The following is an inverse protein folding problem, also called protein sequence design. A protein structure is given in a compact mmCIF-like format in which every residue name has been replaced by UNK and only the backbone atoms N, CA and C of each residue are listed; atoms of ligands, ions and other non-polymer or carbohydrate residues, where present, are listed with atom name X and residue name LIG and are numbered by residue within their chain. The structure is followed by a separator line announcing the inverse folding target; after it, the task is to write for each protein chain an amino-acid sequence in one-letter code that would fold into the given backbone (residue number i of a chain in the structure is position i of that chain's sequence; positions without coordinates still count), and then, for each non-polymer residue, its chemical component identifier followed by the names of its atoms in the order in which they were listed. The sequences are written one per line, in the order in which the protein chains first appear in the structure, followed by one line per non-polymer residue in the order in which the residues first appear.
data_IF_177076751086
#
_entry.id   IF_177076751086
#
_cell.length_a   1.000
_cell.length_b   1.000
_cell.length_c   1.000
_cell.angle_alpha   90.00
_cell.angle_beta   90.00
_cell.angle_gamma   90.00
#
_symmetry.space_group_name_H-M   'P 1'
#
loop_
_entity.id
_entity.type
_entity.pdbx_description
1 polymer ?
#
# COMPACT_ATOMS: atom_id res chain seq x y z
N UNK A 1 -8.10 -29.66 -29.04
CA UNK A 1 -6.91 -28.61 -28.06
C UNK A 1 -6.96 -29.54 -26.82
N UNK A 2 -5.55 -29.42 -26.60
CA UNK A 2 -5.54 -30.04 -25.44
C UNK A 2 -4.96 -28.68 -24.50
N UNK A 3 -5.47 -28.81 -23.20
CA UNK A 3 -5.84 -27.42 -22.07
C UNK A 3 -4.30 -27.85 -21.74
N UNK A 4 -3.50 -26.74 -21.81
CA UNK A 4 -1.97 -27.19 -21.20
C UNK A 4 -2.35 -26.00 -19.96
N UNK A 5 -2.14 -26.93 -18.80
CA UNK A 5 -2.55 -26.72 -17.28
C UNK A 5 -1.31 -26.01 -16.55
N UNK A 6 -0.03 -25.88 -17.11
CA UNK A 6 1.31 -25.19 -16.77
C UNK A 6 1.20 -23.69 -17.31
N UNK A 7 0.88 -23.67 -18.54
CA UNK A 7 0.42 -22.62 -18.69
C UNK A 7 -0.82 -21.56 -18.40
N UNK A 8 -2.17 -22.40 -18.23
CA UNK A 8 -3.02 -21.65 -17.59
C UNK A 8 -2.74 -21.43 -15.46
N UNK A 9 -1.48 -22.23 -14.97
CA UNK A 9 -1.28 -21.96 -13.58
C UNK A 9 0.25 -20.83 -13.90
N UNK A 10 0.56 -20.55 -14.49
CA UNK A 10 1.54 -19.70 -14.69
C UNK A 10 1.08 -17.92 -14.55
N UNK A 11 -0.24 -17.98 -15.59
CA UNK A 11 -0.85 -16.86 -16.55
C UNK A 11 -2.03 -16.25 -14.73
N UNK A 12 -2.57 -17.27 -13.75
CA UNK A 12 -3.10 -16.89 -13.02
C UNK A 12 -2.30 -16.76 -11.66
N UNK A 13 -1.06 -17.00 -11.28
CA UNK A 13 0.11 -16.49 -10.63
C UNK A 13 0.57 -14.83 -11.45
N UNK A 14 1.10 -14.91 -12.05
CA UNK A 14 1.11 -13.54 -12.72
C UNK A 14 0.02 -12.14 -12.38
N UNK A 15 -1.27 -12.70 -12.91
CA UNK A 15 -3.05 -11.69 -12.18
C UNK A 15 -2.53 -11.57 -10.68
N UNK A 16 -3.12 -12.98 -10.40
CA UNK A 16 -2.74 -12.59 -8.59
C UNK A 16 -1.62 -12.08 -7.89
N UNK A 17 -0.43 -12.27 -8.27
CA UNK A 17 0.94 -10.85 -8.24
C UNK A 17 0.25 -9.54 -8.47
N UNK A 18 0.16 -9.21 -9.59
CA UNK A 18 -0.59 -7.90 -10.00
C UNK A 18 -1.50 -7.32 -9.72
N UNK A 19 -2.45 -7.93 -9.22
CA UNK A 19 -3.45 -8.40 -7.95
C UNK A 19 -3.56 -7.72 -6.21
N UNK A 20 -2.19 -8.30 -6.08
CA UNK A 20 -1.52 -8.13 -4.73
C UNK A 20 -0.52 -6.67 -5.00
N UNK A 21 -0.09 -6.52 -5.73
CA UNK A 21 0.89 -5.56 -5.95
C UNK A 21 0.05 -4.36 -5.84
N UNK A 22 -0.86 -4.35 -6.80
CA UNK A 22 -1.75 -3.30 -7.10
C UNK A 22 -2.42 -2.39 -5.51
N UNK A 23 -3.00 -3.60 -5.02
CA UNK A 23 -4.21 -3.26 -3.61
C UNK A 23 -2.78 -2.81 -2.62
N UNK A 24 -1.41 -3.48 -2.04
CA UNK A 24 -0.45 -2.69 -1.90
C UNK A 24 -0.03 -1.37 -2.17
N UNK A 25 0.29 -0.87 -3.42
CA UNK A 25 0.32 0.03 -3.90
C UNK A 25 -0.63 1.21 -3.33
N UNK A 26 -1.63 1.07 -3.90
CA UNK A 26 -2.86 1.85 -3.46
C UNK A 26 -3.59 2.02 -1.66
N UNK A 27 -2.97 1.20 -1.02
CA UNK A 27 -2.92 1.20 0.44
C UNK A 27 -1.73 1.91 0.73
N UNK A 28 -0.52 1.65 0.38
CA UNK A 28 0.39 2.60 1.26
C UNK A 28 0.13 4.02 0.33
N UNK A 29 -0.10 4.58 -0.48
CA UNK A 29 -0.70 5.70 -1.00
C UNK A 29 -1.90 6.36 -0.17
N UNK A 30 -2.78 5.93 0.10
CA UNK A 30 -4.23 6.31 0.79
C UNK A 30 -3.14 6.42 2.46
N UNK A 31 -2.46 5.39 2.67
CA UNK A 31 -2.20 5.72 4.06
C UNK A 31 -1.08 6.91 4.19
N UNK A 32 -0.53 6.81 3.13
CA UNK A 32 0.43 8.09 3.28
C UNK A 32 -0.13 9.73 3.16
N UNK A 33 -1.14 9.61 2.60
CA UNK A 33 -1.85 10.82 2.07
C UNK A 33 -2.58 11.53 3.96
N UNK A 34 -3.17 9.99 3.98
CA UNK A 34 -4.20 10.82 5.25
C UNK A 34 -2.61 10.93 6.57
N UNK A 35 -1.37 10.32 6.65
CA UNK A 35 -0.81 10.80 7.45
C UNK A 35 -0.43 12.30 7.12
N UNK A 36 0.16 12.83 5.92
CA UNK A 36 0.29 14.02 5.39
C UNK A 36 -0.29 14.99 5.88
N UNK A 37 -1.98 14.49 5.48
CA UNK A 37 -2.94 15.34 6.04
C UNK A 37 -2.78 15.38 7.53
N UNK A 38 -2.88 14.58 8.62
CA UNK A 38 -3.01 14.71 9.97
C UNK A 38 -1.62 15.72 10.09
N UNK A 39 -0.77 15.95 9.25
CA UNK A 39 0.80 16.51 9.94
C UNK A 39 0.69 17.98 9.42
N UNK A 40 -0.80 18.32 8.41
CA UNK A 40 -0.20 19.28 7.67
C UNK A 40 0.33 19.80 6.53
N UNK A 41 0.83 18.88 5.80
CA UNK A 41 1.68 18.68 4.64
C UNK A 41 0.82 18.56 3.67
N UNK A 42 1.23 18.76 2.56
CA UNK A 42 0.83 18.53 0.93
C UNK A 42 0.18 17.22 0.56
N UNK A 43 -1.11 16.48 0.65
CA UNK A 43 -1.42 15.79 0.34
C UNK A 43 -1.06 15.03 -0.86
N UNK A 44 -0.80 16.09 -2.31
CA UNK A 44 -0.65 15.09 -3.48
C UNK A 44 0.69 15.03 -3.73
N UNK A 45 1.28 14.67 -2.90
CA UNK A 45 2.76 14.21 -3.05
C UNK A 45 3.08 12.83 -2.63
N UNK A 46 1.66 12.49 -2.53
CA UNK A 46 1.68 10.92 -1.48
C UNK A 46 1.77 9.82 -2.52
N UNK A 47 1.22 9.70 -3.61
CA UNK A 47 1.31 8.88 -4.36
C UNK A 47 3.27 8.87 -5.18
N UNK A 48 3.61 9.82 -5.32
CA UNK A 48 5.09 10.15 -5.83
C UNK A 48 6.35 9.60 -4.54
N UNK A 49 5.87 10.17 -3.24
CA UNK A 49 6.69 9.16 -2.23
C UNK A 49 6.48 7.85 -2.27
N UNK A 50 5.61 7.31 -2.29
CA UNK A 50 4.94 5.83 -2.51
C UNK A 50 5.83 5.02 -3.65
N UNK A 51 6.18 5.70 -4.54
CA UNK A 51 6.52 5.49 -6.26
C UNK A 51 8.07 5.31 -5.98
N UNK A 52 8.97 6.53 -5.21
CA UNK A 52 9.93 6.62 -5.71
C UNK A 52 10.89 5.88 -4.12
N UNK A 53 10.10 5.98 -3.01
CA UNK A 53 10.49 5.84 -1.89
C UNK A 53 10.46 4.12 -1.18
N UNK A 54 10.89 3.67 -0.77
CA UNK A 54 10.79 2.54 0.70
C UNK A 54 10.14 3.48 1.09
N UNK A 55 9.29 2.30 2.11
CA UNK A 55 8.37 3.08 3.14
C UNK A 55 9.59 3.69 4.34
N UNK A 56 10.67 3.04 4.89
CA UNK A 56 11.36 3.55 6.26
C UNK A 56 12.10 4.93 5.30
N UNK A 57 12.39 5.07 4.38
CA UNK A 57 12.86 6.30 3.53
C UNK A 57 11.64 7.51 3.51
N UNK A 58 10.59 6.81 3.46
CA UNK A 58 9.38 7.99 2.72
C UNK A 58 9.19 8.74 4.23
N UNK A 59 8.48 7.65 5.19
CA UNK A 59 8.58 7.90 6.68
C UNK A 59 9.69 9.10 7.13
N UNK A 60 11.42 8.65 7.26
CA UNK A 60 12.17 9.55 7.72
C UNK A 60 12.56 10.87 6.96
N UNK A 61 12.12 10.71 5.09
CA UNK A 61 11.51 12.28 4.88
C UNK A 61 10.46 12.93 5.25
N UNK A 62 9.07 12.50 5.53
CA UNK A 62 7.85 13.05 6.32
C UNK A 62 7.78 13.29 7.76
N UNK A 63 9.27 12.39 8.46
CA UNK A 63 9.52 13.43 9.78
C UNK A 63 10.36 14.57 9.74
N UNK A 64 11.28 14.92 8.79
CA UNK A 64 12.15 15.83 8.50
C UNK A 64 11.30 16.82 8.16
N UNK A 65 10.71 16.82 7.69
CA UNK A 65 9.52 17.97 6.88
C UNK A 65 8.24 18.16 8.03
N UNK A 66 7.97 17.65 8.74
CA UNK A 66 7.24 17.49 9.96
C UNK A 66 8.10 18.58 11.09
N UNK A 67 9.04 17.85 11.42
CA UNK A 67 9.67 18.64 12.12
C UNK A 67 9.14 17.60 13.45
N UNK A 68 9.01 16.80 13.45
CA UNK A 68 8.45 15.51 14.42
C UNK A 68 9.82 14.33 14.95
N UNK A 69 8.95 14.10 15.83
CA UNK A 69 9.93 11.93 15.89
C UNK A 69 9.56 11.36 15.42
N UNK A 70 10.61 10.50 14.37
CA UNK A 70 10.30 9.46 13.89
C UNK A 70 9.73 8.27 13.92
N UNK A 71 9.56 8.08 15.37
CA UNK A 71 8.79 6.89 16.43
C UNK A 71 7.29 7.14 16.00
N UNK A 72 6.91 8.72 16.26
CA UNK A 72 5.50 9.17 16.22
C UNK A 72 5.05 9.20 15.29
N UNK A 73 6.22 9.37 14.30
CA UNK A 73 5.44 9.56 12.51
C UNK A 73 5.44 7.85 12.37
N UNK A 74 5.96 7.43 12.89
CA UNK A 74 5.76 5.80 12.28
C UNK A 74 4.38 4.95 12.96
N UNK A 75 4.13 5.23 14.09
CA UNK A 75 2.95 4.70 15.00
C UNK A 75 1.56 5.11 14.30
N UNK A 76 1.40 6.73 13.83
CA UNK A 76 0.76 7.49 13.51
C UNK A 76 0.23 6.76 11.91
N UNK A 77 1.99 6.01 11.36
CA UNK A 77 1.83 5.77 9.93
C UNK A 77 1.14 4.42 10.15
N UNK A 78 1.06 3.42 10.58
CA UNK A 78 0.28 2.19 10.95
C UNK A 78 -0.85 2.29 11.46
N UNK A 79 -1.54 3.40 12.38
CA UNK A 79 -2.78 3.59 12.00
C UNK A 79 -3.64 4.00 10.96
N UNK A 80 -2.81 4.43 10.10
CA UNK A 80 -3.18 5.29 8.77
C UNK A 80 -3.20 3.79 8.32
N UNK A 81 -2.27 2.94 8.13
CA UNK A 81 -2.21 1.96 7.16
C UNK A 81 -3.49 0.55 7.19
N UNK A 82 -3.78 0.91 8.82
CA UNK A 82 -4.72 -0.40 9.46
C UNK A 82 -6.56 0.19 8.66
N UNK A 83 -6.50 2.10 9.03
CA UNK A 83 -7.36 2.66 8.37
C UNK A 83 -7.82 2.60 6.86
N UNK A 84 -6.51 2.11 6.20
CA UNK A 84 -6.22 1.90 4.80
C UNK A 84 -7.14 0.98 4.03
N UNK A 85 -6.49 -0.24 4.96
CA UNK A 85 -6.84 -1.69 4.59
C UNK A 85 -8.22 -1.70 4.58
N UNK A 86 -8.56 -1.47 6.02
CA UNK A 86 -10.04 -1.64 6.22
C UNK A 86 -11.17 -0.82 4.98
N UNK A 87 -10.84 0.43 4.55
CA UNK A 87 -11.38 1.35 3.18
C UNK A 87 -11.41 0.52 2.27
N UNK A 88 -10.31 0.13 1.97
CA UNK A 88 -9.90 -0.39 0.38
C UNK A 88 -10.31 -1.75 0.51
N UNK A 89 -10.63 -2.88 1.56
CA UNK A 89 -10.87 -4.16 1.63
C UNK A 89 -13.01 -3.85 1.24
N UNK A 90 -13.38 -2.43 2.14
CA UNK A 90 -14.59 -2.57 1.52
C UNK A 90 -14.98 -2.24 0.57
N UNK A 91 -13.99 -1.16 -0.19
CA UNK A 91 -13.92 -0.70 -1.62
C UNK A 91 -13.75 -1.83 -2.77
N UNK A 92 -12.86 -2.88 -2.51
CA UNK A 92 -12.69 -3.17 -3.57
C UNK A 92 -12.58 -5.35 -3.61
N UNK A 93 -12.44 -5.35 -2.28
CA UNK A 93 -12.58 -6.77 -1.56
C UNK A 93 -11.56 -7.03 -1.07
N UNK A 94 -11.25 -8.50 -0.55
CA UNK A 94 -10.58 -8.68 0.19
C UNK A 94 -8.87 -9.46 -0.71
N UNK A 95 -8.06 -8.67 -0.40
CA UNK A 95 -6.77 -8.91 -1.28
C UNK A 95 -6.43 -10.52 -1.30
N UNK A 96 -6.37 -10.83 -0.26
CA UNK A 96 -5.85 -11.90 0.44
C UNK A 96 -6.20 -13.46 -0.96
N UNK A 97 -5.23 -14.27 -0.94
CA UNK A 97 -4.86 -15.51 -2.33
C UNK A 97 -6.08 -16.14 -1.53
N UNK A 98 -7.17 -17.15 -2.15
CA UNK A 98 -7.63 -17.97 -1.67
C UNK A 98 -6.61 -18.93 -1.67
N UNK A 99 -7.09 -19.75 -0.87
CA UNK A 99 -5.70 -20.84 -0.41
C UNK A 99 -6.93 -21.79 -0.93
N UNK A 100 -6.17 -22.69 -1.81
CA UNK A 100 -6.47 -23.55 -2.39
C UNK A 100 -6.59 -24.88 -1.41
N UNK A 101 -7.88 -25.15 -1.10
CA UNK A 101 -8.21 -25.89 0.38
C UNK A 101 -7.68 -27.80 -0.67
#
# INVERSE_FOLDING_TARGET
MVFDLGRAMRKKAEHETARLLDFEFRMRVRATRMLLSRLGLDETVAASLVATMAEDAALAHVTQLAGTEIDSVTASYRDCLTIAHRQLVAERGDPTPHRLA
#
